data_IF_579948610515
#
_entry.id   IF_579948610515
#
_cell.length_a   1.000
_cell.length_b   1.000
_cell.length_c   1.000
_cell.angle_alpha   90.00
_cell.angle_beta   90.00
_cell.angle_gamma   90.00
#
_symmetry.space_group_name_H-M   'P 1'
#
loop_
_entity.id
_entity.type
_entity.pdbx_description
1 polymer ?
#
# COMPACT_ATOMS: atom_id res chain seq x y z
N UNK A 1 -24.79 -23.01 3.08
CA UNK A 1 -23.75 -22.39 3.94
C UNK A 1 -23.12 -21.61 3.06
N UNK A 2 -22.82 -20.20 2.93
CA UNK A 2 -22.51 -19.68 2.29
C UNK A 2 -20.92 -20.02 2.14
N UNK A 3 -19.83 -20.22 1.21
CA UNK A 3 -18.36 -20.12 1.28
C UNK A 3 -17.95 -18.76 1.91
N UNK A 4 -16.82 -18.87 2.56
CA UNK A 4 -16.41 -17.84 2.79
C UNK A 4 -15.87 -16.58 1.87
N UNK A 5 -16.97 -16.04 1.51
CA UNK A 5 -16.40 -13.96 0.73
C UNK A 5 -15.27 -13.87 1.76
N UNK A 6 -14.22 -14.55 1.56
CA UNK A 6 -13.17 -13.01 2.08
C UNK A 6 -12.98 -12.18 1.59
N UNK A 7 -13.95 -11.45 2.55
CA UNK A 7 -14.16 -9.88 2.28
C UNK A 7 -12.81 -9.38 1.51
N UNK A 8 -12.80 -8.70 0.66
CA UNK A 8 -11.76 -7.85 0.09
C UNK A 8 -11.25 -7.08 0.48
N UNK A 9 -10.07 -6.76 1.21
CA UNK A 9 -9.61 -5.36 2.38
C UNK A 9 -10.27 -4.32 1.70
N UNK A 10 -10.53 -3.55 2.61
CA UNK A 10 -11.67 -1.83 2.30
C UNK A 10 -10.55 -1.36 1.51
N UNK A 11 -10.92 -0.04 0.36
CA UNK A 11 -9.68 1.01 -0.16
C UNK A 11 -9.02 1.46 0.76
N UNK A 12 -9.93 1.78 2.20
CA UNK A 12 -9.47 2.51 3.19
C UNK A 12 -8.56 2.20 3.71
N UNK A 13 -8.45 0.67 4.61
CA UNK A 13 -7.52 -0.10 5.18
C UNK A 13 -6.48 -0.60 4.02
N UNK A 14 -6.53 -0.77 2.59
CA UNK A 14 -5.37 -0.48 1.73
C UNK A 14 -4.47 0.42 1.75
N UNK A 15 -4.99 1.36 1.46
CA UNK A 15 -4.42 2.93 2.44
C UNK A 15 -3.43 2.51 3.13
N UNK A 16 -3.86 2.83 4.01
CA UNK A 16 -3.28 2.68 5.69
C UNK A 16 -1.98 1.84 5.72
N UNK A 17 -2.28 0.24 5.25
CA UNK A 17 -1.54 -0.44 4.88
C UNK A 17 -0.45 0.08 4.22
N UNK A 18 -0.68 0.23 3.39
CA UNK A 18 0.48 0.58 2.37
C UNK A 18 1.45 1.97 3.24
N UNK A 19 0.72 2.92 3.63
CA UNK A 19 1.57 4.20 4.47
C UNK A 19 1.90 3.39 5.89
N UNK A 20 2.07 2.09 6.38
CA UNK A 20 2.24 1.60 7.28
C UNK A 20 3.57 0.84 7.02
N UNK A 21 3.30 0.52 5.40
CA UNK A 21 4.51 -0.42 5.10
C UNK A 21 5.73 0.78 4.43
N UNK A 22 5.31 2.10 4.09
CA UNK A 22 6.59 3.05 3.76
C UNK A 22 7.06 3.44 4.73
N UNK A 23 6.13 3.65 5.82
CA UNK A 23 7.18 3.79 7.48
C UNK A 23 7.89 2.99 7.90
N UNK A 24 7.50 1.69 7.37
CA UNK A 24 7.94 0.60 7.70
C UNK A 24 9.50 0.52 6.94
N UNK A 25 9.34 0.56 5.87
CA UNK A 25 10.63 0.51 5.02
C UNK A 25 11.52 1.17 4.61
N UNK A 26 11.07 2.10 4.50
CA UNK A 26 11.82 3.70 4.75
C UNK A 26 12.56 4.63 6.14
N UNK A 27 12.07 4.04 7.17
CA UNK A 27 12.34 4.08 8.74
C UNK A 27 11.10 5.54 9.06
N UNK A 28 11.67 5.28 10.70
CA UNK A 28 11.80 6.41 11.60
C UNK A 28 11.21 7.71 11.12
N UNK A 29 11.34 8.16 10.43
CA UNK A 29 11.99 10.04 9.80
C UNK A 29 11.17 10.15 8.95
N UNK A 30 10.23 8.88 7.84
CA UNK A 30 9.35 8.84 7.05
C UNK A 30 7.99 9.57 7.39
N UNK A 31 7.79 10.44 6.75
CA UNK A 31 6.01 11.71 6.29
C UNK A 31 5.43 11.18 5.16
N UNK A 32 4.16 10.93 5.61
CA UNK A 32 3.36 10.21 4.48
C UNK A 32 2.54 11.84 3.90
N UNK A 33 3.12 12.66 2.56
CA UNK A 33 2.58 13.55 2.35
C UNK A 33 1.75 13.98 1.27
N UNK A 34 0.92 12.99 1.18
CA UNK A 34 0.40 12.69 0.07
C UNK A 34 -0.53 11.57 0.17
N UNK A 35 -2.30 11.02 0.45
CA UNK A 35 -2.64 10.42 0.08
C UNK A 35 -2.67 9.42 -0.20
N UNK A 36 -2.45 7.77 0.23
CA UNK A 36 -1.92 6.77 -1.06
C UNK A 36 -3.05 6.18 -1.98
N UNK A 37 -3.07 5.85 -3.03
CA UNK A 37 -3.68 5.52 -4.11
C UNK A 37 -4.30 4.32 -4.50
N UNK A 38 -5.01 3.53 -4.22
CA UNK A 38 -5.47 2.02 -5.26
C UNK A 38 -5.10 2.02 -6.83
N UNK A 39 -3.86 1.45 -6.75
CA UNK A 39 -4.18 1.86 -8.91
C UNK A 39 -4.07 0.48 -9.66
N UNK A 40 -4.31 -0.44 -8.84
CA UNK A 40 -5.10 -1.55 -9.45
C UNK A 40 -6.03 -2.84 -8.50
N UNK A 41 -6.88 -3.58 -8.95
CA UNK A 41 -7.42 -4.52 -8.64
C UNK A 41 -7.18 -5.53 -9.66
N UNK A 42 -6.16 -6.47 -8.86
CA UNK A 42 -6.24 -8.31 -9.80
C UNK A 42 -7.34 -8.87 -9.06
N UNK A 43 -8.26 -9.23 -10.74
CA UNK A 43 -8.89 -10.44 -10.56
C UNK A 43 -7.87 -11.51 -11.07
N UNK A 44 -8.85 -12.85 -10.81
CA UNK A 44 -9.85 -13.29 -9.45
C UNK A 44 -9.20 -13.14 -7.74
N UNK A 45 -7.86 -12.87 -7.85
CA UNK A 45 -7.20 -12.66 -6.46
C UNK A 45 -7.98 -11.76 -5.65
N UNK A 46 -8.44 -10.48 -5.83
CA UNK A 46 -9.07 -9.43 -4.91
C UNK A 46 -7.58 -8.58 -4.49
N UNK A 47 -6.35 -8.86 -5.01
CA UNK A 47 -5.27 -8.25 -4.39
C UNK A 47 -5.18 -7.21 -5.20
N UNK A 48 -4.67 -6.15 -4.58
CA UNK A 48 -4.75 -4.18 -4.72
C UNK A 48 -3.60 -4.17 -4.86
N UNK A 49 -3.16 -3.45 -6.21
CA UNK A 49 -2.04 -2.63 -5.98
C UNK A 49 -2.52 -1.23 -5.63
N UNK A 50 -1.40 -0.46 -4.79
CA UNK A 50 -1.37 0.68 -3.84
C UNK A 50 -0.35 1.37 -4.08
N UNK A 51 -0.02 3.07 -4.28
CA UNK A 51 0.92 3.69 -4.38
C UNK A 51 0.70 4.35 -3.45
N UNK A 52 1.77 4.79 -2.22
CA UNK A 52 1.96 5.76 -0.94
C UNK A 52 2.95 6.41 -1.23
N UNK A 53 2.91 8.15 -0.78
CA UNK A 53 3.63 8.38 -1.12
C UNK A 53 4.39 8.97 -0.07
N UNK A 54 5.40 9.10 0.42
CA UNK A 54 6.43 9.62 1.08
C UNK A 54 7.17 10.05 1.13
N UNK A 55 7.89 10.85 2.05
CA UNK A 55 9.48 11.57 2.21
C UNK A 55 9.89 10.84 3.08
N UNK A 56 11.46 10.84 2.93
CA UNK A 56 12.54 10.56 3.71
C UNK A 56 13.94 10.69 3.37
N UNK A 57 14.30 11.19 4.01
CA UNK A 57 15.63 12.08 4.14
C UNK A 57 15.79 12.98 3.14
N UNK A 58 15.08 13.82 3.12
CA UNK A 58 14.83 15.06 2.29
C UNK A 58 14.43 14.84 0.55
N UNK A 59 14.17 12.95 0.76
CA UNK A 59 13.40 13.04 -1.27
C UNK A 59 12.06 12.38 -0.80
N UNK A 60 11.41 12.23 -1.76
CA UNK A 60 10.65 12.04 -2.23
C UNK A 60 10.17 11.27 -3.47
N UNK A 61 9.43 9.56 -2.68
CA UNK A 61 9.41 8.19 -3.33
C UNK A 61 7.81 8.19 -3.31
N UNK A 62 8.05 7.36 -4.10
CA UNK A 62 6.16 6.71 -4.67
C UNK A 62 7.12 5.05 -4.55
N UNK A 63 6.06 4.17 -2.96
CA UNK A 63 6.05 3.42 -2.47
C UNK A 63 5.03 2.58 -2.84
N UNK A 64 4.94 1.03 -4.06
CA UNK A 64 3.70 0.38 -4.79
C UNK A 64 3.92 -0.81 -3.49
N UNK A 65 2.83 -0.98 -3.21
CA UNK A 65 2.54 -2.65 -2.50
C UNK A 65 1.48 -2.94 -2.88
N UNK A 66 1.55 -4.87 -3.13
CA UNK A 66 0.13 -5.45 -3.20
C UNK A 66 -0.57 -5.29 -1.49
N UNK A 67 -1.85 -5.19 -1.28
CA UNK A 67 -2.72 -5.60 -0.43
C UNK A 67 -3.27 -6.76 -0.86
N UNK A 68 -3.05 -7.84 0.17
CA UNK A 68 -3.41 -9.13 0.29
C UNK A 68 -5.49 -8.77 0.60
N UNK A 69 -5.87 -10.35 0.62
CA UNK A 69 -7.42 -10.35 1.02
C UNK A 69 -7.35 -10.06 2.90
N UNK A 70 -6.44 -10.13 3.36
CA UNK A 70 -6.12 -10.37 5.11
C UNK A 70 -5.60 -8.66 5.30
N UNK A 71 -5.89 -7.88 4.37
CA UNK A 71 -5.11 -5.92 4.53
C UNK A 71 -3.51 -6.59 5.37
N UNK A 72 -2.75 -7.59 4.64
CA UNK A 72 -1.27 -7.19 4.38
C UNK A 72 -0.43 -6.38 3.53
N UNK A 73 0.13 -5.91 3.53
CA UNK A 73 1.03 -5.18 2.93
C UNK A 73 2.01 -5.91 2.60
N UNK A 74 2.77 -5.83 0.92
CA UNK A 74 3.48 -6.66 0.42
C UNK A 74 3.96 -5.68 -0.21
N UNK A 75 5.89 -5.09 -0.08
CA UNK A 75 6.23 -4.56 -1.15
C UNK A 75 6.60 -4.88 -2.44
N UNK A 76 6.65 -4.04 -3.14
CA UNK A 76 7.02 -4.65 -4.76
C UNK A 76 8.06 -3.84 -5.38
N UNK A 77 7.96 -2.67 -5.25
CA UNK A 77 8.98 -1.58 -5.41
C UNK A 77 8.81 -0.59 -5.35
N UNK A 78 9.87 0.49 -5.38
CA UNK A 78 9.29 2.19 -5.39
C UNK A 78 10.38 2.54 -6.15
N UNK A 79 9.73 4.05 -6.76
CA UNK A 79 10.17 4.86 -7.75
C UNK A 79 11.10 5.87 -6.95
N UNK A 80 12.56 6.14 -7.20
CA UNK A 80 13.28 7.51 -6.23
C UNK A 80 13.16 8.62 -6.62
N UNK A 81 13.79 9.55 -6.16
CA UNK A 81 13.12 11.04 -5.62
C UNK A 81 12.54 11.87 -7.17
N UNK A 82 10.93 12.52 -6.96
CA UNK A 82 10.32 13.04 -7.55
C UNK A 82 11.02 14.44 -7.59
#
# INVERSE_FOLDING_TARGET
>A
MSPFAFAECSDYESLVQADKGSKAFLGRDTEIFQRAVVLKRHHPSHQKEVASYAKAGGQYYTMFFIIDNNCKAFYIKHAGPR
#
